data_IF_367034592391
#
_entry.id   IF_367034592391
#
_cell.length_a   1.000
_cell.length_b   1.000
_cell.length_c   1.000
_cell.angle_alpha   90.00
_cell.angle_beta   90.00
_cell.angle_gamma   90.00
#
_symmetry.space_group_name_H-M   'P 1'
#
loop_
_entity.id
_entity.type
_entity.pdbx_description
1 polymer ?
#
# COMPACT_ATOMS: atom_id res chain seq x y z
N UNK A 1 7.67 -14.80 -38.74
CA UNK A 1 8.19 -14.10 -37.13
C UNK A 1 7.11 -13.96 -35.98
N UNK A 2 6.66 -14.55 -35.35
CA UNK A 2 5.64 -14.51 -34.80
C UNK A 2 5.63 -13.24 -33.59
N UNK A 3 4.83 -11.96 -33.62
CA UNK A 3 5.15 -11.16 -32.85
C UNK A 3 4.24 -12.05 -31.48
N UNK A 4 5.31 -12.36 -30.32
CA UNK A 4 4.85 -12.70 -29.02
C UNK A 4 4.48 -11.42 -28.41
N UNK A 5 3.22 -11.58 -28.80
CA UNK A 5 2.36 -9.88 -27.95
C UNK A 5 2.79 -10.70 -25.96
N UNK A 6 3.88 -9.45 -25.51
CA UNK A 6 3.80 -9.51 -24.48
C UNK A 6 2.89 -9.03 -23.68
N UNK A 7 2.36 -9.68 -22.50
CA UNK A 7 1.84 -9.40 -21.82
C UNK A 7 1.87 -8.38 -20.71
N UNK A 8 0.97 -7.05 -21.21
CA UNK A 8 1.96 -5.94 -20.38
C UNK A 8 1.54 -5.73 -19.34
N UNK A 9 2.81 -5.43 -18.44
CA UNK A 9 2.87 -5.62 -16.83
C UNK A 9 2.13 -4.32 -16.08
N UNK A 10 1.36 -4.77 -15.41
CA UNK A 10 -0.26 -4.07 -14.79
C UNK A 10 0.15 -3.41 -13.40
N UNK A 11 0.28 -2.56 -12.77
CA UNK A 11 1.18 -1.88 -11.70
C UNK A 11 -0.10 -1.01 -11.10
N UNK A 12 -0.37 -1.12 -9.61
CA UNK A 12 -1.66 -0.93 -8.93
C UNK A 12 -0.41 -0.26 -7.53
N UNK A 13 -0.73 1.42 -8.01
CA UNK A 13 -0.26 1.98 -6.81
C UNK A 13 -1.32 2.77 -6.18
N UNK A 14 -1.48 2.31 -3.98
CA UNK A 14 -2.07 2.40 -3.36
C UNK A 14 -1.83 3.58 -2.16
N UNK A 15 -2.58 4.50 -2.17
CA UNK A 15 -2.30 5.39 -0.78
C UNK A 15 -3.71 5.31 0.16
N UNK A 16 -3.27 5.22 1.39
CA UNK A 16 -4.43 4.85 2.23
C UNK A 16 -3.81 4.97 3.65
N UNK A 17 -4.95 5.65 4.66
CA UNK A 17 -4.32 5.15 6.55
C UNK A 17 -3.92 6.49 6.43
N UNK A 18 -3.36 7.76 6.22
CA UNK A 18 -2.68 9.06 6.85
C UNK A 18 -3.44 9.96 6.50
N UNK A 19 -3.20 10.72 4.98
CA UNK A 19 -3.61 11.84 4.53
C UNK A 19 -4.81 11.52 3.56
N UNK A 20 -4.40 11.83 2.19
CA UNK A 20 -4.96 12.05 1.16
C UNK A 20 -5.17 9.77 0.53
N UNK A 21 -6.09 9.38 1.04
CA UNK A 21 -6.03 8.19 -0.48
C UNK A 21 -6.58 8.48 -1.28
N UNK A 22 -5.48 7.56 -2.32
CA UNK A 22 -6.10 7.45 -3.94
C UNK A 22 -5.30 6.62 -4.51
N UNK A 23 -5.60 5.69 -5.60
CA UNK A 23 -5.29 5.37 -6.13
C UNK A 23 -4.51 5.34 -7.94
N UNK A 24 -3.95 4.95 -8.36
CA UNK A 24 -2.97 5.48 -9.62
C UNK A 24 -2.47 3.50 -10.23
N UNK A 25 -2.82 3.40 -11.46
CA UNK A 25 -2.77 2.56 -12.48
C UNK A 25 -1.65 2.66 -13.11
N UNK A 26 -0.45 1.80 -13.44
CA UNK A 26 0.24 1.90 -14.63
C UNK A 26 0.34 0.67 -15.15
N UNK A 27 0.52 0.88 -16.81
CA UNK A 27 0.61 -0.29 -17.39
C UNK A 27 2.29 -0.28 -18.73
N UNK A 28 2.87 -0.97 -18.49
CA UNK A 28 4.14 -0.86 -19.03
C UNK A 28 5.11 0.48 -18.50
N UNK A 29 4.80 0.93 -16.94
CA UNK A 29 5.90 1.80 -16.97
C UNK A 29 4.89 3.60 -17.49
N UNK A 30 3.58 3.23 -17.91
CA UNK A 30 2.68 4.55 -18.05
C UNK A 30 1.90 4.37 -17.15
N UNK A 31 0.86 5.58 -16.74
CA UNK A 31 0.21 6.04 -15.87
C UNK A 31 -1.13 6.02 -16.63
N UNK A 32 -1.94 5.04 -16.65
CA UNK A 32 -3.25 5.14 -17.47
C UNK A 32 -4.72 5.84 -16.82
N UNK A 33 -4.40 5.45 -15.43
CA UNK A 33 -5.51 5.95 -14.70
C UNK A 33 -4.83 6.63 -13.58
N UNK A 34 -5.51 8.00 -12.94
CA UNK A 34 -5.30 8.03 -11.54
C UNK A 34 -6.55 8.91 -10.52
N UNK A 35 -6.75 8.51 -9.30
CA UNK A 35 -7.56 9.15 -8.80
C UNK A 35 -7.55 9.09 -7.59
N UNK A 36 -8.23 10.12 -6.79
CA UNK A 36 -7.86 10.41 -5.26
C UNK A 36 -9.00 10.08 -4.56
N UNK A 37 -9.63 9.70 -3.56
CA UNK A 37 -10.63 9.38 -2.89
C UNK A 37 -12.06 10.05 -2.73
N UNK A 38 -11.10 11.26 -2.30
CA UNK A 38 -12.19 12.21 -1.82
C UNK A 38 -13.18 12.91 -2.93
N UNK A 39 -12.75 12.93 -3.97
CA UNK A 39 -13.86 13.04 -5.30
C UNK A 39 -14.62 12.30 -5.41
N UNK A 40 -14.78 11.42 -5.00
CA UNK A 40 -15.85 9.84 -4.62
C UNK A 40 -16.70 10.57 -3.55
N UNK A 41 -15.63 10.10 -2.17
CA UNK A 41 -16.08 10.01 -0.91
C UNK A 41 -16.68 11.61 -0.43
N UNK A 42 -16.26 12.61 -1.32
CA UNK A 42 -17.20 14.04 -0.85
C UNK A 42 -16.47 14.52 1.00
N UNK A 43 -15.53 13.28 1.29
CA UNK A 43 -15.03 13.97 2.50
C UNK A 43 -13.49 14.32 2.19
N UNK A 44 -12.88 15.69 2.60
CA UNK A 44 -11.89 16.09 2.47
C UNK A 44 -10.37 15.73 3.08
N UNK A 45 -9.49 14.90 2.42
CA UNK A 45 -8.40 14.10 2.91
C UNK A 45 -8.96 12.63 3.36
N UNK A 46 -9.81 12.17 2.63
CA UNK A 46 -10.03 10.90 3.54
C UNK A 46 -9.15 9.73 3.37
N UNK A 47 -8.90 9.87 4.62
CA UNK A 47 -7.34 8.73 4.84
C UNK A 47 -8.16 7.16 4.34
N UNK A 48 -9.39 7.07 4.75
CA UNK A 48 -9.65 5.37 3.89
C UNK A 48 -9.32 4.56 3.12
N UNK A 49 -9.31 3.71 2.73
CA UNK A 49 -9.06 2.32 2.27
C UNK A 49 -9.67 3.13 0.30
N UNK A 50 -9.17 3.59 -0.32
CA UNK A 50 -9.62 4.52 -2.12
C UNK A 50 -10.71 3.44 -2.71
N UNK A 51 -11.53 2.12 -2.20
CA UNK A 51 -12.38 1.59 -2.84
C UNK A 51 -12.28 2.50 -4.16
N UNK A 52 -13.35 3.84 -4.08
CA UNK A 52 -13.80 4.52 -5.30
C UNK A 52 -13.14 4.75 -6.37
N UNK A 53 -11.98 5.06 -5.82
CA UNK A 53 -10.26 5.70 -6.76
C UNK A 53 -9.87 4.57 -7.45
N UNK A 54 -9.94 3.10 -6.56
CA UNK A 54 -9.41 1.76 -7.13
C UNK A 54 -10.51 0.99 -8.64
N UNK A 55 -11.82 1.47 -7.75
CA UNK A 55 -12.93 0.79 -8.97
C UNK A 55 -12.75 1.97 -10.42
N UNK A 56 -12.37 2.90 -10.30
CA UNK A 56 -12.45 4.18 -11.13
C UNK A 56 -11.93 3.92 -12.32
N UNK A 57 -10.21 3.67 -11.53
CA UNK A 57 -9.03 3.20 -12.19
C UNK A 57 -8.95 2.29 -13.38
N UNK A 58 -9.97 0.99 -12.76
CA UNK A 58 -10.09 -0.25 -13.29
C UNK A 58 -11.03 -0.06 -14.53
N UNK A 59 -11.94 0.58 -14.18
CA UNK A 59 -12.92 0.64 -15.19
C UNK A 59 -12.45 1.68 -16.41
N UNK A 60 -11.66 2.99 -15.87
CA UNK A 60 -10.90 3.75 -16.72
C UNK A 60 -10.08 2.78 -17.55
N UNK A 61 -9.63 1.77 -17.03
CA UNK A 61 -8.09 1.04 -18.21
C UNK A 61 -9.24 -0.47 -18.95
N UNK A 62 -10.20 -0.30 -18.69
CA UNK A 62 -11.22 -1.49 -19.40
C UNK A 62 -10.58 -3.10 -18.13
N UNK A 63 -10.07 -3.03 -17.46
CA UNK A 63 -9.96 -4.65 -16.76
C UNK A 63 -9.61 -4.82 -15.57
N UNK A 64 -10.17 -5.59 -15.14
CA UNK A 64 -10.41 -6.57 -13.94
C UNK A 64 -9.48 -6.61 -12.94
N UNK A 65 -10.00 -6.85 -11.91
CA UNK A 65 -8.83 -6.49 -11.06
C UNK A 65 -7.92 -7.93 -10.71
N UNK A 66 -8.46 -9.06 -11.39
CA UNK A 66 -7.42 -10.57 -11.50
C UNK A 66 -6.46 -9.96 -12.53
N UNK A 67 -6.29 -9.09 -13.33
CA UNK A 67 -5.23 -8.74 -14.42
C UNK A 67 -4.63 -7.83 -13.65
N UNK A 68 -4.50 -7.33 -12.36
CA UNK A 68 -3.33 -6.47 -11.25
C UNK A 68 -1.91 -7.41 -11.23
N UNK A 69 -0.79 -7.50 -11.84
CA UNK A 69 0.24 -8.48 -11.32
C UNK A 69 0.84 -8.08 -10.23
N UNK A 70 0.88 -6.53 -9.79
CA UNK A 70 1.25 -6.02 -8.58
C UNK A 70 0.73 -4.53 -7.65
N UNK A 71 0.37 -4.55 -6.99
CA UNK A 71 0.13 -3.50 -5.59
C UNK A 71 1.25 -3.39 -5.31
N UNK A 72 1.61 -2.08 -5.44
CA UNK A 72 2.60 -1.02 -4.69
C UNK A 72 2.19 -0.53 -3.68
N UNK A 73 2.33 -0.14 -2.02
CA UNK A 73 1.61 0.68 -1.27
C UNK A 73 3.28 1.08 -0.54
N UNK A 74 2.86 2.30 -0.41
CA UNK A 74 3.84 3.32 0.05
C UNK A 74 4.86 3.47 1.02
N UNK A 75 4.04 2.90 2.65
CA UNK A 75 4.73 2.61 3.62
C UNK A 75 5.42 1.55 3.74
N UNK A 76 6.55 1.39 4.35
CA UNK A 76 7.17 0.21 4.55
C UNK A 76 6.87 0.11 6.55
N UNK A 77 6.04 0.11 7.42
CA UNK A 77 6.44 0.32 8.55
C UNK A 77 7.76 -0.32 9.47
N UNK A 78 8.16 -1.28 9.22
CA UNK A 78 9.62 -1.70 9.88
C UNK A 78 10.71 -0.84 9.95
N UNK A 79 11.13 -0.01 9.12
CA UNK A 79 12.67 0.59 8.93
C UNK A 79 12.34 1.87 10.61
N UNK A 80 11.48 2.66 10.32
CA UNK A 80 11.25 3.07 11.22
C UNK A 80 11.51 3.09 12.92
N UNK A 81 11.36 1.21 12.86
CA UNK A 81 11.10 0.60 14.12
C UNK A 81 12.42 0.64 14.63
N UNK A 82 13.48 -0.19 13.58
CA UNK A 82 15.16 -0.59 13.40
C UNK A 82 15.54 0.98 13.98
N UNK A 83 15.21 1.93 13.29
CA UNK A 83 16.21 3.12 13.77
C UNK A 83 15.64 3.23 15.60
N UNK A 84 14.43 3.38 15.16
CA UNK A 84 14.10 4.21 16.74
C UNK A 84 14.86 2.67 18.20
N UNK A 85 14.82 1.64 17.34
CA UNK A 85 15.06 0.50 18.80
C UNK A 85 16.74 0.55 18.58
N UNK A 86 17.72 1.42 17.78
CA UNK A 86 18.85 1.70 18.15
C UNK A 86 19.22 2.53 18.77
N UNK A 87 18.32 3.83 18.40
CA UNK A 87 18.44 4.94 19.51
C UNK A 87 17.71 4.53 21.66
N UNK A 88 16.70 3.61 21.50
CA UNK A 88 16.51 3.48 22.19
C UNK A 88 17.28 2.38 22.74
N UNK A 89 18.27 1.87 22.54
CA UNK A 89 19.16 0.69 22.74
C UNK A 89 20.43 1.43 23.27
N UNK A 90 20.80 2.38 22.38
CA UNK A 90 21.68 3.53 22.79
C UNK A 90 21.54 4.24 24.50
N UNK A 91 20.79 4.28 24.61
CA UNK A 91 19.90 5.44 25.64
C UNK A 91 19.74 4.59 26.57
N UNK A 92 19.38 3.18 27.23
CA UNK A 92 19.25 2.66 28.13
C UNK A 92 19.97 2.47 28.98
N UNK A 93 20.23 2.75 30.58
CA UNK A 93 18.98 2.08 30.87
C UNK A 93 17.92 3.13 31.28
N UNK A 94 17.75 4.15 30.94
CA UNK A 94 16.85 5.41 31.27
C UNK A 94 16.07 5.54 30.20
N UNK A 95 14.86 4.78 30.48
CA UNK A 95 13.76 4.67 29.49
C UNK A 95 12.80 4.02 28.96
N UNK A 96 13.31 2.85 29.15
CA UNK A 96 13.04 1.37 28.66
C UNK A 96 11.99 0.64 29.10
N UNK A 97 11.37 1.23 30.21
CA UNK A 97 9.97 1.04 31.10
C UNK A 97 8.75 1.68 30.33
N UNK A 98 8.90 2.44 29.79
CA UNK A 98 8.26 3.40 28.56
C UNK A 98 7.91 3.00 26.90
N UNK A 99 9.25 2.79 26.77
CA UNK A 99 9.47 2.12 25.41
C UNK A 99 8.37 0.46 25.53
N UNK A 100 9.00 -0.58 26.61
CA UNK A 100 8.43 -1.89 26.47
C UNK A 100 7.11 -1.71 26.48
N UNK A 101 6.20 -0.40 27.18
CA UNK A 101 4.76 -0.67 26.98
C UNK A 101 4.05 0.02 26.04
N UNK A 102 4.89 0.65 24.76
CA UNK A 102 4.05 1.55 23.83
C UNK A 102 4.77 0.45 22.78
N UNK A 103 5.27 -0.17 22.76
CA UNK A 103 6.07 -1.09 21.75
C UNK A 103 4.98 -2.57 21.48
N UNK A 104 4.39 -2.91 22.39
CA UNK A 104 3.36 -3.92 21.82
C UNK A 104 2.20 -3.19 21.38
N UNK A 105 1.76 -1.92 21.52
CA UNK A 105 0.50 -1.43 20.89
C UNK A 105 1.02 -1.00 19.16
N UNK A 106 2.23 -0.12 19.42
CA UNK A 106 2.51 0.26 18.26
C UNK A 106 3.02 -1.04 16.84
N UNK A 107 3.41 -2.15 17.71
CA UNK A 107 3.95 -2.93 16.91
C UNK A 107 2.50 -3.72 16.17
N UNK A 108 1.80 -3.79 16.94
CA UNK A 108 0.13 -4.45 16.63
C UNK A 108 -0.21 -3.21 15.46
N UNK A 109 -0.38 -1.73 15.34
CA UNK A 109 -0.96 -1.40 14.49
C UNK A 109 -0.12 -1.17 13.20
N UNK A 110 0.91 -1.37 13.47
CA UNK A 110 1.96 -1.53 12.20
C UNK A 110 2.27 -3.10 11.50
N UNK A 111 2.36 -3.85 12.18
CA UNK A 111 2.16 -5.36 11.60
C UNK A 111 0.43 -5.69 11.07
N UNK A 112 -0.85 -5.21 11.90
CA UNK A 112 -2.15 -5.16 11.28
C UNK A 112 -2.10 -4.30 9.65
N UNK A 113 -1.13 -3.25 9.36
CA UNK A 113 -1.21 -2.97 7.67
C UNK A 113 -1.41 -3.74 7.03
N UNK A 114 -0.55 -4.76 6.84
CA UNK A 114 -0.02 -5.93 5.45
C UNK A 114 -1.21 -7.10 5.54
N UNK A 115 -1.74 -7.21 6.89
CA UNK A 115 -2.99 -8.08 6.11
C UNK A 115 -4.60 -7.26 6.29
N UNK A 116 -4.45 -6.17 7.01
CA UNK A 116 -5.55 -5.29 6.49
C UNK A 116 -5.83 -4.99 4.94
N UNK A 117 -4.26 -4.73 3.98
CA UNK A 117 -4.26 -4.10 2.94
C UNK A 117 -5.04 -5.85 1.99
N UNK A 118 -4.03 -6.50 2.67
CA UNK A 118 -4.45 -8.32 1.87
C UNK A 118 -5.72 -8.18 1.70
N UNK A 119 -6.64 -8.63 3.25
CA UNK A 119 -8.26 -8.21 3.67
C UNK A 119 -8.76 -7.25 2.49
N UNK A 120 -8.24 -5.98 2.41
CA UNK A 120 -9.24 -5.18 1.22
C UNK A 120 -8.97 -5.40 -0.38
N UNK A 121 -7.58 -6.22 -0.67
CA UNK A 121 -7.29 -6.70 -1.69
C UNK A 121 -8.46 -7.67 -2.10
N UNK A 122 -8.59 -9.00 -1.37
CA UNK A 122 -8.86 -10.08 -1.69
C UNK A 122 -10.21 -9.61 -1.53
N UNK A 123 -11.10 -8.93 -1.12
CA UNK A 123 -12.39 -8.11 -1.36
C UNK A 123 -12.97 -7.72 -3.01
N UNK A 124 -11.59 -7.48 -3.65
CA UNK A 124 -11.94 -6.72 -4.75
C UNK A 124 -11.33 -8.62 -6.24
N UNK A 125 -10.67 -9.46 -5.60
CA UNK A 125 -10.36 -10.83 -6.13
C UNK A 125 -10.07 -11.67 -5.39
N UNK A 126 -10.77 -12.71 -5.01
CA UNK A 126 -10.44 -13.70 -3.76
C UNK A 126 -9.51 -14.65 -4.50
N UNK A 127 -9.82 -14.84 -5.70
CA UNK A 127 -8.93 -16.01 -6.59
C UNK A 127 -7.52 -15.40 -6.57
N UNK A 128 -7.02 -14.11 -6.33
CA UNK A 128 -5.82 -14.05 -6.39
C UNK A 128 -4.89 -13.80 -5.31
N UNK A 129 -3.48 -14.55 -5.31
CA UNK A 129 -2.70 -14.01 -4.04
C UNK A 129 -1.56 -12.95 -4.54
N UNK A 130 -2.77 -12.22 -3.50
CA UNK A 130 -2.78 -10.54 -2.71
C UNK A 130 -1.15 -10.57 -2.14
N UNK A 131 -0.87 -11.91 -1.58
CA UNK A 131 0.38 -11.79 -0.74
C UNK A 131 1.79 -11.41 -1.59
N UNK A 132 1.51 -12.80 -2.35
CA UNK A 132 2.90 -12.10 -3.54
C UNK A 132 2.66 -11.24 -4.10
N UNK A 133 2.13 -10.56 -4.69
CA UNK A 133 1.80 -9.58 -5.58
C UNK A 133 1.81 -7.83 -4.79
N UNK A 134 1.74 -7.82 -3.30
CA UNK A 134 1.82 -7.15 -2.31
C UNK A 134 3.50 -6.58 -2.30
N UNK A 135 3.71 -4.99 -2.97
CA UNK A 135 5.08 -4.51 -2.31
C UNK A 135 5.43 -3.34 -1.72
N UNK A 136 6.51 -3.15 -1.07
CA UNK A 136 6.43 -2.12 -0.38
C UNK A 136 7.35 -0.89 -0.97
N UNK A 137 7.47 0.01 -1.12
CA UNK A 137 8.22 0.68 -1.63
C UNK A 137 9.65 1.02 -0.68
N UNK A 138 10.68 1.47 -0.97
CA UNK A 138 11.82 1.45 -0.05
C UNK A 138 11.95 2.80 0.18
N UNK A 139 12.50 3.51 1.10
CA UNK A 139 12.35 4.72 1.45
C UNK A 139 13.31 5.41 1.06
N UNK A 140 14.30 5.20 0.02
CA UNK A 140 15.73 6.35 -0.51
C UNK A 140 15.30 6.25 -1.95
N UNK A 141 14.68 7.07 -2.17
CA UNK A 141 15.23 8.22 -3.38
C UNK A 141 15.01 9.86 -2.96
N UNK A 142 16.11 9.58 -2.19
CA UNK A 142 16.73 11.10 -1.97
C UNK A 142 17.47 11.37 -2.98
#
# INVERSE_FOLDING_TARGET
MGNLLRVPMRVLGISAFYHDSAAALMVDGRIVAAAQEERFSRRKHDPEWPAQAIAACLAQAGISAEQIDQVAFYEKPLLKFERLLETYLTLAPRGFGSFAKAMPVWLKEKLFLKPLIIKRLKALAPAVDWSARLLFSEHHLS
#
